data_IF_632624972169
#
_entry.id   IF_632624972169
#
_cell.length_a   1.000
_cell.length_b   1.000
_cell.length_c   1.000
_cell.angle_alpha   90.00
_cell.angle_beta   90.00
_cell.angle_gamma   90.00
#
_symmetry.space_group_name_H-M   'P 1'
#
loop_
_entity.id
_entity.type
_entity.pdbx_description
1 polymer ?
#
# COMPACT_ATOMS: atom_id res chain seq x y z
N UNK A 1 -2.92 12.59 -23.75
CA UNK A 1 -2.39 11.82 -22.75
C UNK A 1 -2.01 12.85 -21.05
N UNK A 2 -2.78 13.24 -20.40
CA UNK A 2 -2.52 13.65 -18.98
C UNK A 2 -1.91 12.97 -18.27
N UNK A 3 -0.87 13.90 -17.06
CA UNK A 3 -0.42 13.19 -16.56
C UNK A 3 0.08 13.79 -14.93
N UNK A 4 -0.86 13.10 -13.28
CA UNK A 4 -0.88 13.99 -12.04
C UNK A 4 0.00 12.84 -11.58
N UNK A 5 0.53 13.17 -10.75
CA UNK A 5 1.78 12.86 -9.31
C UNK A 5 1.28 13.64 -8.27
N UNK A 6 1.17 13.02 -6.79
CA UNK A 6 1.17 12.86 -5.90
C UNK A 6 1.65 12.22 -4.88
N UNK A 7 2.28 12.57 -3.64
CA UNK A 7 2.64 11.78 -3.02
C UNK A 7 2.00 12.05 -1.64
N UNK A 8 2.30 10.74 -0.53
CA UNK A 8 1.68 10.85 0.36
C UNK A 8 2.83 10.45 1.32
N UNK A 9 2.92 10.82 2.50
CA UNK A 9 4.16 10.60 3.78
C UNK A 9 3.11 10.23 4.50
N UNK A 10 3.38 8.52 5.33
CA UNK A 10 3.04 7.90 6.53
C UNK A 10 4.38 8.35 7.43
N UNK A 11 3.48 8.06 8.51
CA UNK A 11 4.85 7.75 10.33
C UNK A 11 3.80 6.68 11.12
N UNK A 12 3.61 5.59 11.07
CA UNK A 12 2.48 4.92 11.79
C UNK A 12 3.01 5.04 13.05
N UNK A 13 1.80 4.93 13.69
CA UNK A 13 1.81 4.70 14.99
C UNK A 13 2.30 3.09 15.70
N UNK A 14 1.79 2.11 14.99
CA UNK A 14 2.33 0.62 15.45
C UNK A 14 3.41 0.57 14.70
N UNK A 15 4.18 -0.76 14.53
CA UNK A 15 5.17 -1.28 14.26
C UNK A 15 4.74 -1.81 12.84
N UNK A 16 3.59 -2.59 12.61
CA UNK A 16 2.64 -2.92 11.66
C UNK A 16 1.74 -2.21 12.04
N UNK A 17 0.85 -1.85 10.53
CA UNK A 17 -0.47 -1.13 10.90
C UNK A 17 -0.73 -0.87 9.12
N UNK A 18 -1.71 -1.17 8.97
CA UNK A 18 -3.43 -1.25 7.73
C UNK A 18 -3.85 -0.07 7.49
N UNK A 19 -3.68 0.91 6.68
CA UNK A 19 -4.21 2.06 6.61
C UNK A 19 -4.88 1.98 5.56
N UNK A 20 -6.52 2.28 5.51
CA UNK A 20 -7.63 2.66 4.17
C UNK A 20 -7.26 4.12 3.62
N UNK A 21 -6.55 3.58 2.43
CA UNK A 21 -6.29 5.16 1.66
C UNK A 21 -7.09 5.14 0.64
N UNK A 22 -8.11 4.56 0.10
CA UNK A 22 -9.38 4.76 -0.99
C UNK A 22 -9.46 6.20 -1.04
N UNK A 23 -9.67 7.43 -0.24
CA UNK A 23 -10.11 8.68 -0.19
C UNK A 23 -8.75 9.16 -0.55
N UNK A 24 -7.66 9.21 -0.43
CA UNK A 24 -6.66 9.80 -0.68
C UNK A 24 -6.46 9.53 -2.36
N UNK A 25 -6.44 8.26 -2.68
CA UNK A 25 -6.67 7.99 -4.00
C UNK A 25 -7.86 8.36 -4.93
N UNK A 26 -8.82 8.88 -4.43
CA UNK A 26 -9.79 9.56 -5.13
C UNK A 26 -9.30 10.85 -5.27
N UNK A 27 -8.99 11.67 -4.18
CA UNK A 27 -8.88 12.95 -4.08
C UNK A 27 -7.48 13.54 -5.22
N UNK A 28 -6.78 12.56 -5.37
CA UNK A 28 -5.74 12.38 -6.78
C UNK A 28 -6.31 12.39 -7.86
N UNK A 29 -7.13 11.37 -8.03
CA UNK A 29 -7.88 11.47 -9.27
C UNK A 29 -9.11 12.38 -9.62
N UNK A 30 -9.39 13.26 -8.48
CA UNK A 30 -10.30 14.27 -8.41
C UNK A 30 -9.14 15.38 -9.06
N UNK A 31 -8.24 15.56 -8.33
CA UNK A 31 -7.21 16.90 -9.00
C UNK A 31 -6.65 16.99 -10.21
N UNK A 32 -6.55 15.59 -10.63
CA UNK A 32 -5.81 15.38 -11.88
C UNK A 32 -6.82 15.61 -13.43
N UNK A 33 -8.39 15.88 -12.57
CA UNK A 33 -9.62 16.09 -13.81
C UNK A 33 -9.52 14.72 -14.85
N UNK A 34 -8.87 14.01 -14.82
CA UNK A 34 -8.70 12.51 -15.30
C UNK A 34 -9.86 11.90 -15.79
N UNK A 35 -10.53 11.52 -16.58
CA UNK A 35 -11.95 10.87 -17.12
C UNK A 35 -11.36 9.20 -17.21
N UNK A 36 -10.78 9.02 -18.14
CA UNK A 36 -10.40 7.94 -18.76
C UNK A 36 -8.60 7.02 -18.49
N UNK A 37 -8.66 6.44 -17.99
CA UNK A 37 -7.29 5.96 -17.53
C UNK A 37 -7.02 5.15 -16.58
N UNK A 38 -6.14 4.93 -15.54
CA UNK A 38 -5.64 4.28 -14.79
C UNK A 38 -4.41 5.18 -13.44
N UNK A 39 -4.88 4.58 -12.51
CA UNK A 39 -4.09 5.40 -11.23
C UNK A 39 -3.09 4.15 -10.90
N UNK A 40 -1.69 4.45 -10.96
CA UNK A 40 -1.21 3.59 -9.76
C UNK A 40 -0.25 4.20 -8.51
N UNK A 41 -0.82 3.31 -7.81
CA UNK A 41 -0.24 3.31 -6.75
C UNK A 41 0.68 2.60 -5.58
N UNK A 42 2.00 3.10 -5.25
CA UNK A 42 3.01 2.34 -5.14
C UNK A 42 3.57 3.40 -3.88
N UNK A 43 3.92 1.99 -2.75
CA UNK A 43 4.42 2.29 -1.48
C UNK A 43 6.32 2.18 -2.46
N UNK A 44 6.81 3.41 -1.71
CA UNK A 44 8.08 3.81 -2.40
C UNK A 44 9.19 3.49 -0.89
N UNK A 45 9.16 1.78 -0.51
CA UNK A 45 9.96 1.53 0.69
C UNK A 45 10.04 -0.02 1.07
N UNK A 46 10.76 -0.48 0.78
CA UNK A 46 11.19 -2.13 1.25
C UNK A 46 10.52 -3.02 2.02
N UNK A 47 9.72 -2.12 3.25
CA UNK A 47 9.37 -2.69 4.04
C UNK A 47 7.82 -2.06 4.58
N UNK A 48 7.00 -1.68 3.26
CA UNK A 48 5.87 -1.53 3.03
C UNK A 48 4.79 -2.03 1.34
N UNK A 49 3.86 -1.86 1.62
CA UNK A 49 3.11 -2.42 0.45
C UNK A 49 1.71 -1.94 0.15
N UNK A 50 1.26 -2.14 -0.93
CA UNK A 50 -0.16 -1.45 -1.49
C UNK A 50 -0.97 -3.06 -1.49
N UNK A 51 -2.19 -2.87 -1.51
CA UNK A 51 -3.45 -4.06 -1.48
C UNK A 51 -4.83 -3.59 -1.27
N UNK A 52 -5.05 -4.11 -2.89
CA UNK A 52 -6.86 -3.67 -2.88
C UNK A 52 -7.47 -5.20 -2.47
N UNK A 53 -8.48 -4.83 -1.08
CA UNK A 53 -9.22 -5.69 -0.78
C UNK A 53 -10.51 -4.76 -0.06
N UNK A 54 -10.97 -5.72 1.14
CA UNK A 54 -12.13 -5.41 1.74
C UNK A 54 -11.84 -4.50 2.99
N UNK A 55 -12.41 -3.35 3.34
CA UNK A 55 -12.25 -2.86 4.63
C UNK A 55 -13.17 -3.40 5.69
N UNK A 56 -12.65 -4.46 6.00
CA UNK A 56 -13.38 -4.95 7.32
C UNK A 56 -12.57 -5.39 8.33
N UNK A 57 -12.92 -5.56 9.45
CA UNK A 57 -11.58 -5.30 10.29
C UNK A 57 -11.56 -6.96 11.05
N UNK A 58 -12.59 -7.67 10.97
CA UNK A 58 -11.89 -9.19 10.90
C UNK A 58 -10.92 -9.64 9.93
N UNK A 59 -11.51 -9.19 8.64
CA UNK A 59 -10.41 -9.36 7.18
C UNK A 59 -8.92 -8.91 7.72
N UNK A 60 -8.81 -7.74 7.90
CA UNK A 60 -7.22 -6.94 8.41
C UNK A 60 -6.61 -7.91 9.69
N UNK A 61 -7.60 -8.19 10.40
CA UNK A 61 -6.64 -9.37 11.31
C UNK A 61 -6.47 -10.53 11.04
N UNK A 62 -7.45 -10.84 10.20
CA UNK A 62 -6.62 -12.29 9.53
C UNK A 62 -5.47 -12.20 8.55
N UNK A 63 -5.80 -11.47 7.42
CA UNK A 63 -4.53 -10.73 6.60
C UNK A 63 -3.08 -10.43 8.01
N UNK A 64 -3.56 -9.75 8.96
CA UNK A 64 -2.17 -9.65 9.69
C UNK A 64 -1.31 -10.64 10.18
N UNK A 65 -2.35 -11.80 10.32
CA UNK A 65 -1.97 -13.10 11.00
C UNK A 65 -1.50 -13.88 10.18
N UNK A 66 -2.31 -13.75 8.73
CA UNK A 66 -1.68 -14.55 7.37
C UNK A 66 -0.13 -14.60 7.38
N UNK A 67 0.33 -12.71 7.54
CA UNK A 67 1.01 -12.97 7.00
C UNK A 67 2.37 -12.78 7.68
N UNK A 68 2.00 -12.79 9.19
CA UNK A 68 2.87 -12.90 10.30
C UNK A 68 3.45 -14.50 10.36
N UNK A 69 2.20 -15.72 9.60
CA UNK A 69 2.39 -17.13 9.67
C UNK A 69 3.40 -17.34 8.23
N UNK A 70 3.20 -16.54 7.69
CA UNK A 70 3.79 -16.89 6.35
C UNK A 70 5.30 -16.15 6.07
N UNK A 71 5.56 -15.10 7.29
CA UNK A 71 6.78 -14.39 7.28
C UNK A 71 6.93 -14.05 8.80
N UNK A 72 7.53 -15.24 9.79
CA UNK A 72 7.38 -14.94 10.93
C UNK A 72 8.50 -14.10 11.28
N UNK A 73 8.25 -12.67 12.51
CA UNK A 73 9.51 -12.13 13.03
C UNK A 73 10.10 -13.29 14.05
N UNK A 74 11.96 -13.15 13.51
CA UNK A 74 12.33 -13.79 14.15
C UNK A 74 14.47 -13.45 13.94
N UNK A 75 14.65 -14.10 14.85
CA UNK A 75 16.26 -13.15 14.70
C UNK A 75 17.23 -13.77 13.91
N UNK A 76 16.94 -14.94 13.16
CA UNK A 76 17.61 -15.85 12.82
C UNK A 76 17.85 -15.38 11.29
N UNK A 77 16.94 -14.90 10.78
CA UNK A 77 17.28 -14.09 9.16
C UNK A 77 18.29 -14.06 8.47
N UNK A 78 19.25 -14.29 7.45
CA UNK A 78 20.63 -14.20 7.10
C UNK A 78 20.77 -12.48 6.81
N UNK A 79 19.21 -11.78 6.67
CA UNK A 79 19.84 -9.90 6.71
C UNK A 79 19.84 -9.60 7.93
N UNK A 80 19.80 -10.33 9.24
CA UNK A 80 20.16 -9.78 10.42
C UNK A 80 21.48 -10.05 10.17
N UNK A 81 22.44 -10.41 9.87
CA UNK A 81 24.37 -10.27 10.01
C UNK A 81 24.51 -8.57 9.64
N UNK A 82 23.35 -8.11 8.70
CA UNK A 82 23.69 -6.57 8.89
C UNK A 82 23.56 -5.29 10.35
N UNK A 83 23.13 -6.35 11.06
CA UNK A 83 22.78 -6.00 12.36
C UNK A 83 21.39 -5.41 12.40
N UNK A 84 20.86 -5.49 11.35
CA UNK A 84 19.04 -5.04 10.99
C UNK A 84 17.92 -6.18 11.72
N UNK A 85 17.10 -5.94 12.17
CA UNK A 85 15.55 -6.84 12.85
C UNK A 85 14.36 -7.04 11.97
N UNK A 86 14.78 -6.74 11.06
CA UNK A 86 13.17 -6.17 10.06
C UNK A 86 13.14 -7.54 8.52
N UNK A 87 14.33 -8.29 9.11
CA UNK A 87 13.50 -9.48 7.79
C UNK A 87 12.15 -9.91 7.27
N UNK A 88 11.81 -10.26 8.46
CA UNK A 88 10.19 -10.76 7.95
C UNK A 88 9.47 -9.18 7.48
N UNK A 89 9.80 -7.87 7.59
CA UNK A 89 8.87 -6.87 7.30
C UNK A 89 9.34 -6.64 6.18
N UNK A 90 10.39 -6.97 5.27
CA UNK A 90 11.30 -6.99 3.39
C UNK A 90 10.02 -8.48 3.08
N UNK A 91 10.08 -9.74 3.94
CA UNK A 91 9.43 -10.46 3.30
C UNK A 91 7.78 -9.94 2.84
N UNK A 92 7.06 -9.82 4.45
CA UNK A 92 5.74 -9.21 4.11
C UNK A 92 5.54 -8.53 2.89
N UNK A 93 6.31 -6.81 2.74
CA UNK A 93 6.21 -6.38 1.38
C UNK A 93 6.55 -7.62 0.34
N UNK A 94 7.13 -7.88 0.19
CA UNK A 94 7.28 -9.13 -1.28
C UNK A 94 6.03 -9.67 -1.10
N UNK A 95 5.22 -10.49 -0.22
CA UNK A 95 3.94 -11.49 -0.55
C UNK A 95 2.78 -10.16 -0.65
N UNK A 96 2.93 -8.91 -0.55
CA UNK A 96 1.49 -8.03 -0.98
C UNK A 96 2.30 -7.09 -1.60
N UNK A 97 3.49 -6.97 -2.30
CA UNK A 97 4.08 -5.92 -2.93
C UNK A 97 3.65 -4.79 -2.91
N UNK A 98 4.22 -4.09 -3.76
CA UNK A 98 4.57 -2.78 -3.54
C UNK A 98 3.27 -1.89 -4.17
N UNK A 99 2.80 -2.27 -5.34
CA UNK A 99 1.42 -1.36 -6.07
C UNK A 99 0.54 -2.17 -6.29
N UNK A 100 -0.29 -1.34 -6.82
CA UNK A 100 -1.56 -1.84 -7.43
C UNK A 100 -1.74 -0.89 -8.46
N UNK A 101 -2.42 -0.74 -9.85
CA UNK A 101 -2.99 -0.14 -10.44
C UNK A 101 -4.95 -0.47 -10.05
N UNK A 102 -5.40 0.68 -10.59
CA UNK A 102 -6.57 0.63 -10.48
C UNK A 102 -7.24 1.40 -11.76
N UNK A 103 -8.00 0.91 -12.19
CA UNK A 103 -9.10 1.51 -13.50
C UNK A 103 -9.56 2.69 -12.70
N UNK A 104 -9.69 3.89 -13.78
CA UNK A 104 -10.81 5.18 -14.00
C UNK A 104 -11.63 5.34 -15.24
N UNK A 105 -12.47 5.26 -14.95
CA UNK A 105 -13.79 5.14 -15.46
C UNK A 105 -15.33 6.29 -15.32
N UNK A 106 -14.98 7.28 -16.35
CA UNK A 106 -16.17 8.37 -15.98
C UNK A 106 -15.38 9.25 -15.19
N UNK A 107 -14.43 9.79 -14.62
CA UNK A 107 -14.20 10.05 -13.70
C UNK A 107 -13.74 9.61 -12.20
N UNK A 108 -14.21 8.10 -12.14
CA UNK A 108 -14.06 7.62 -10.80
C UNK A 108 -13.17 6.00 -10.91
N UNK A 109 -12.88 5.91 -9.15
CA UNK A 109 -11.81 4.83 -9.39
C UNK A 109 -13.08 3.51 -9.40
N UNK A 110 -13.07 2.44 -10.58
CA UNK A 110 -13.38 1.70 -10.97
C UNK A 110 -13.14 0.56 -10.45
N UNK A 111 -13.54 0.18 -9.56
CA UNK A 111 -13.88 -0.38 -8.33
C UNK A 111 -14.93 -1.44 -7.93
N UNK A 112 -14.65 -2.94 -7.76
CA UNK A 112 -15.31 -3.46 -7.30
C UNK A 112 -16.54 -3.21 -6.14
N UNK A 113 -17.60 -3.43 -5.85
CA UNK A 113 -18.00 -3.05 -4.45
C UNK A 113 -17.08 -3.35 -3.27
N UNK A 114 -16.57 -4.06 -2.95
CA UNK A 114 -15.88 -3.95 -1.77
C UNK A 114 -14.39 -4.15 -1.92
N UNK A 115 -14.22 -3.21 -3.10
CA UNK A 115 -12.55 -3.26 -3.19
C UNK A 115 -12.06 -1.79 -2.31
N UNK A 116 -11.13 -1.84 -1.68
CA UNK A 116 -10.61 -0.60 -1.23
C UNK A 116 -8.83 -0.76 -1.24
N UNK A 117 -8.16 0.60 -1.46
CA UNK A 117 -6.90 0.26 -1.34
C UNK A 117 -6.02 0.47 -0.02
N UNK A 118 -5.29 0.28 0.20
CA UNK A 118 -5.05 -0.19 1.29
C UNK A 118 -3.08 0.09 1.36
N UNK A 119 -2.72 0.88 2.19
CA UNK A 119 -0.90 1.05 2.83
C UNK A 119 -1.07 0.30 3.50
N UNK A 120 0.00 -0.35 3.62
CA UNK A 120 0.81 -1.72 4.44
C UNK A 120 2.09 -1.31 5.14
N UNK A 121 2.12 -1.14 6.02
CA UNK A 121 3.59 -0.85 6.93
C UNK A 121 3.99 -2.12 7.71
N UNK A 122 5.13 -2.64 7.61
CA UNK A 122 5.41 -4.18 8.02
C UNK A 122 6.79 -3.40 9.25
N UNK A 123 7.30 -2.40 9.06
CA UNK A 123 8.54 -1.71 9.56
C UNK A 123 8.24 -0.41 10.37
N UNK A 124 7.10 0.21 10.72
CA UNK A 124 6.67 1.31 10.75
C UNK A 124 7.58 2.26 11.99
N UNK A 125 6.51 2.91 12.17
CA UNK A 125 7.54 3.96 13.15
C UNK A 125 8.04 4.75 12.73
N UNK A 126 8.57 5.06 11.66
CA UNK A 126 9.32 5.78 10.93
C UNK A 126 8.93 7.13 9.77
N UNK A 127 9.22 7.61 8.63
CA UNK A 127 8.47 7.93 7.50
C UNK A 127 8.82 7.56 6.50
N UNK A 128 7.51 7.48 5.71
CA UNK A 128 8.27 6.45 4.61
C UNK A 128 6.77 7.29 3.51
N UNK A 129 7.02 7.13 1.70
CA UNK A 129 6.32 7.86 1.28
C UNK A 129 5.66 6.73 0.26
N UNK A 130 4.60 6.93 -0.24
CA UNK A 130 4.11 6.45 -1.27
C UNK A 130 4.02 7.43 -2.41
N UNK A 131 3.75 6.76 -3.64
CA UNK A 131 3.50 7.87 -4.18
C UNK A 131 1.50 7.11 -5.88
N UNK A 132 1.12 8.39 -6.03
CA UNK A 132 0.20 8.14 -6.95
C UNK A 132 0.48 8.92 -8.08
N UNK A 133 0.41 7.77 -9.21
CA UNK A 133 0.24 8.33 -10.79
C UNK A 133 -0.66 8.06 -11.27
N UNK A 134 -1.48 9.32 -11.40
CA UNK A 134 -2.95 9.45 -12.17
C UNK A 134 -2.42 9.64 -14.10
N UNK A 135 -2.79 8.39 -15.15
CA UNK A 135 -2.85 8.58 -16.46
C UNK A 135 -3.83 8.32 -17.50
N UNK A 136 -4.09 9.13 -18.07
CA UNK A 136 -5.20 8.85 -19.19
C UNK A 136 -5.94 10.48 -19.68
N UNK A 137 -7.03 10.49 -19.91
CA UNK A 137 -7.68 11.65 -20.79
C UNK A 137 -8.53 12.33 -19.66
#
# INVERSE_FOLDING_TARGET
>A
MKFHTEYLTFNTRKHREYIHITPQVEEALRKSGIQEGMILVSAMHITAGVYVNDNESGLIRDIDQWLEEMAPYRDDYEHHQTGETNGDSHLKSLLVHHEVIVPVTGGKLDLGPWQRVFYADFDGQRKKRLIIKVMGE
#
